data_IF_571858702689
#
_entry.id   IF_571858702689
#
_cell.length_a   1.000
_cell.length_b   1.000
_cell.length_c   1.000
_cell.angle_alpha   90.00
_cell.angle_beta   90.00
_cell.angle_gamma   90.00
#
_symmetry.space_group_name_H-M   'P 1'
#
loop_
_entity.id
_entity.type
_entity.pdbx_description
1 polymer ?
#
# COMPACT_ATOMS: atom_id res chain seq x y z
N UNK A 1 -4.45 13.55 -0.63
CA UNK A 1 -3.77 12.73 -0.18
C UNK A 1 -4.40 11.23 0.16
N UNK A 2 -5.62 11.88 1.34
CA UNK A 2 -6.30 11.02 1.99
C UNK A 2 -7.15 10.36 0.72
N UNK A 3 -7.85 10.92 -0.60
CA UNK A 3 -8.26 10.24 -2.13
C UNK A 3 -7.36 8.77 -2.28
N UNK A 4 -6.10 9.15 -2.31
CA UNK A 4 -5.27 8.49 -2.48
C UNK A 4 -4.92 7.05 -2.17
N UNK A 5 -4.80 7.60 -0.65
CA UNK A 5 -4.82 6.91 0.63
C UNK A 5 -6.07 5.59 0.39
N UNK A 6 -7.12 6.33 0.60
CA UNK A 6 -8.63 5.65 0.42
C UNK A 6 -8.16 4.58 -0.97
N UNK A 7 -8.11 5.02 -2.26
CA UNK A 7 -8.21 4.04 -3.42
C UNK A 7 -7.03 2.76 -3.12
N UNK A 8 -5.68 3.24 -2.17
CA UNK A 8 -4.74 2.17 -2.23
C UNK A 8 -5.66 1.29 -1.14
N UNK A 9 -5.92 1.76 -0.01
CA UNK A 9 -6.99 0.70 1.11
C UNK A 9 -7.93 -0.15 0.35
N UNK A 10 -8.46 0.43 -0.61
CA UNK A 10 -9.50 -0.40 -1.18
C UNK A 10 -8.82 -1.30 -2.09
N UNK A 11 -7.71 -1.24 -2.84
CA UNK A 11 -7.39 -2.03 -3.78
C UNK A 11 -6.52 -3.09 -2.70
N UNK A 12 -5.91 -2.34 -1.76
CA UNK A 12 -5.07 -3.70 -1.49
C UNK A 12 -6.15 -4.33 -0.11
N UNK A 13 -7.19 -3.89 0.02
CA UNK A 13 -7.80 -5.12 1.13
C UNK A 13 -8.89 -5.71 0.17
N UNK A 14 -9.02 -5.53 -0.83
CA UNK A 14 -9.75 -6.10 -1.58
C UNK A 14 -11.59 -5.73 -1.67
N UNK A 15 -11.42 -4.38 -1.85
CA UNK A 15 -12.79 -3.59 -1.59
C UNK A 15 -13.55 -4.50 0.05
N UNK A 16 -12.66 -5.12 1.33
CA UNK A 16 -13.33 -5.43 2.12
C UNK A 16 -13.60 -3.70 2.86
N UNK A 17 -12.66 -2.70 2.44
CA UNK A 17 -12.89 -1.52 2.97
C UNK A 17 -12.91 -0.64 1.67
N UNK A 18 -14.18 0.08 2.20
CA UNK A 18 -14.00 1.00 0.78
C UNK A 18 -13.47 2.37 0.38
N UNK A 19 -12.64 2.77 2.12
CA UNK A 19 -11.90 3.83 2.03
C UNK A 19 -11.71 4.31 3.19
N UNK A 20 -10.89 4.83 3.61
CA UNK A 20 -10.80 6.20 4.97
C UNK A 20 -11.08 7.13 5.13
N UNK A 21 -11.17 7.63 5.88
CA UNK A 21 -11.92 9.22 6.92
C UNK A 21 -11.54 9.20 8.05
N UNK A 22 -11.79 10.85 8.25
CA UNK A 22 -11.55 11.01 9.54
C UNK A 22 -12.17 11.84 10.17
N UNK A 23 -12.65 11.01 11.65
CA UNK A 23 -13.44 11.80 12.67
C UNK A 23 -12.97 12.29 13.93
N UNK A 24 -14.07 13.16 14.29
CA UNK A 24 -13.40 13.97 15.82
C UNK A 24 -13.57 12.52 16.81
N UNK A 25 -12.32 12.96 17.47
CA UNK A 25 -12.34 11.92 18.79
C UNK A 25 -11.68 13.23 19.93
N UNK A 26 -12.56 13.41 20.78
CA UNK A 26 -11.78 13.98 21.33
C UNK A 26 -11.20 15.52 21.03
N UNK A 27 -9.84 15.39 21.39
CA UNK A 27 -9.24 17.14 20.86
C UNK A 27 -8.46 16.61 19.46
N UNK A 28 -8.54 15.20 18.97
CA UNK A 28 -7.90 14.94 17.83
C UNK A 28 -8.97 14.44 16.77
N UNK A 29 -8.70 13.85 15.87
CA UNK A 29 -8.94 13.20 14.61
C UNK A 29 -8.86 12.06 14.17
N UNK A 30 -9.59 10.96 14.52
CA UNK A 30 -9.37 9.38 14.72
C UNK A 30 -9.31 9.06 13.14
N UNK A 31 -8.49 7.93 12.64
CA UNK A 31 -8.90 7.65 11.48
C UNK A 31 -9.27 6.49 11.07
N UNK A 32 -10.83 6.12 10.46
CA UNK A 32 -11.49 5.59 10.08
C UNK A 32 -11.69 4.50 9.14
N UNK A 33 -11.68 3.57 9.15
CA UNK A 33 -11.44 2.53 7.45
C UNK A 33 -13.29 2.30 7.51
N UNK A 34 -14.01 2.56 6.46
CA UNK A 34 -15.50 2.55 5.75
C UNK A 34 -15.45 1.03 5.38
N UNK A 35 -15.89 0.56 6.18
CA UNK A 35 -16.70 -0.87 5.79
C UNK A 35 -17.44 -0.87 4.58
N UNK A 36 -17.03 -2.05 3.63
CA UNK A 36 -17.79 -2.52 3.01
C UNK A 36 -19.44 -2.94 3.29
N UNK A 37 -19.43 -3.01 3.85
CA UNK A 37 -20.81 -3.51 4.47
C UNK A 37 -21.91 -2.62 4.92
N UNK A 38 -20.92 -1.56 4.91
CA UNK A 38 -21.92 -0.26 6.44
C UNK A 38 -20.77 0.00 7.18
N UNK A 39 -21.02 1.07 7.80
CA UNK A 39 -20.07 1.28 9.11
C UNK A 39 -18.77 1.33 9.09
N UNK A 40 -18.20 2.25 10.08
CA UNK A 40 -16.64 2.27 10.27
C UNK A 40 -15.70 1.93 11.30
N UNK A 41 -14.72 1.69 11.19
CA UNK A 41 -14.03 1.03 12.10
C UNK A 41 -12.93 1.42 12.33
N UNK A 42 -12.71 1.94 13.68
CA UNK A 42 -11.49 2.77 13.83
C UNK A 42 -9.75 1.85 13.45
N UNK A 43 -8.73 2.23 13.20
CA UNK A 43 -7.31 2.28 13.23
C UNK A 43 -7.22 1.00 13.93
N UNK A 44 -7.19 1.59 15.25
CA UNK A 44 -6.79 0.98 16.05
C UNK A 44 -7.73 -0.50 16.66
N UNK A 45 -8.49 -0.83 15.93
CA UNK A 45 -9.63 -1.86 16.10
C UNK A 45 -9.59 -2.63 14.99
N UNK A 46 -8.85 -2.44 13.80
CA UNK A 46 -8.22 -3.66 12.97
C UNK A 46 -7.51 -4.35 13.67
N UNK A 47 -7.41 -5.95 12.81
CA UNK A 47 -6.34 -6.86 13.09
C UNK A 47 -5.31 -6.25 12.90
N UNK A 48 -3.84 -6.26 13.12
CA UNK A 48 -2.62 -6.41 12.79
C UNK A 48 -2.09 -6.38 11.45
N UNK A 49 -2.97 -7.21 10.49
CA UNK A 49 -2.54 -7.47 8.95
C UNK A 49 -3.45 -6.01 8.34
N UNK A 50 -4.82 -6.12 9.13
CA UNK A 50 -5.18 -4.98 8.10
C UNK A 50 -4.67 -3.58 8.64
N UNK A 51 -4.23 -3.52 9.91
CA UNK A 51 -3.38 -2.11 10.37
C UNK A 51 -2.34 -2.40 8.94
N UNK A 52 -1.64 -3.17 9.17
CA UNK A 52 -0.26 -2.80 8.32
C UNK A 52 -0.14 -2.81 6.56
N UNK A 53 -1.42 -2.80 6.06
CA UNK A 53 -2.12 -2.85 4.82
C UNK A 53 -2.55 -0.71 4.85
N UNK A 54 -3.19 -0.13 5.87
CA UNK A 54 -3.86 0.60 6.44
C UNK A 54 -2.39 1.76 6.18
N UNK A 55 -1.47 1.39 6.87
CA UNK A 55 -0.02 1.89 6.87
C UNK A 55 0.53 2.12 5.22
N UNK A 56 0.66 0.65 4.64
CA UNK A 56 1.26 0.73 3.59
C UNK A 56 0.44 1.48 2.73
N UNK A 57 -1.03 1.48 2.58
CA UNK A 57 -1.86 2.49 1.85
C UNK A 57 -1.54 4.17 2.05
N UNK A 58 -1.32 4.94 3.10
CA UNK A 58 -1.10 5.99 3.82
C UNK A 58 0.78 5.95 3.37
N UNK A 59 1.46 5.61 3.26
CA UNK A 59 3.08 5.30 2.91
C UNK A 59 2.93 5.72 1.20
N UNK A 60 2.27 4.61 0.90
CA UNK A 60 2.34 5.21 -0.86
C UNK A 60 1.76 6.14 -1.11
N UNK A 61 0.42 6.45 -0.41
CA UNK A 61 -0.24 7.99 -1.46
C UNK A 61 0.96 9.36 -0.55
N UNK A 62 1.52 9.16 0.63
CA UNK A 62 2.16 9.92 0.61
C UNK A 62 3.31 10.54 -0.11
N UNK A 63 4.07 9.08 -0.75
CA UNK A 63 5.57 9.27 -1.82
C UNK A 63 4.65 9.55 -2.81
N UNK A 64 3.30 8.99 -3.38
CA UNK A 64 2.89 9.57 -4.69
C UNK A 64 2.70 10.75 -4.73
N UNK A 65 2.31 11.95 -3.46
CA UNK A 65 2.16 13.12 -3.40
C UNK A 65 3.55 13.51 -3.87
N UNK A 66 4.66 13.24 -2.87
CA UNK A 66 6.04 13.62 -2.56
C UNK A 66 6.86 13.66 -4.02
N UNK A 67 6.24 12.69 -4.76
CA UNK A 67 7.19 12.24 -6.15
C UNK A 67 6.85 12.69 -6.75
N UNK A 68 5.66 13.20 -7.02
CA UNK A 68 5.24 14.12 -8.24
C UNK A 68 5.77 15.44 -7.70
N UNK A 69 6.11 16.09 -6.96
CA UNK A 69 7.03 17.09 -7.15
C UNK A 69 8.40 16.61 -6.71
N UNK A 70 9.23 15.97 -6.48
CA UNK A 70 10.15 15.33 -6.55
C UNK A 70 10.60 14.20 -6.92
N UNK A 71 10.79 13.89 -8.43
CA UNK A 71 10.42 12.28 -8.78
C UNK A 71 11.99 11.94 -8.84
N UNK A 72 12.85 12.80 -8.26
CA UNK A 72 14.38 11.91 -8.21
C UNK A 72 14.45 11.17 -6.77
N UNK A 73 14.09 11.33 -6.13
CA UNK A 73 13.71 10.16 -4.70
C UNK A 73 12.83 8.89 -4.88
N UNK A 74 13.57 7.65 -4.38
CA UNK A 74 13.45 6.86 -4.59
C UNK A 74 12.43 6.55 -3.41
N UNK A 75 11.46 5.05 -3.77
CA UNK A 75 11.05 4.77 -3.02
C UNK A 75 11.20 3.28 -2.28
N UNK A 76 12.03 2.96 -1.67
CA UNK A 76 12.63 1.84 -0.98
C UNK A 76 11.60 1.16 -0.26
N UNK A 77 10.99 -0.29 -0.34
CA UNK A 77 10.15 -0.81 0.62
C UNK A 77 11.24 -2.29 0.64
N UNK A 78 11.32 -2.60 2.30
CA UNK A 78 12.09 -3.46 2.46
C UNK A 78 11.33 -4.72 3.22
N UNK A 79 10.88 -5.30 2.13
CA UNK A 79 9.97 -6.81 2.61
C UNK A 79 8.66 -6.43 3.13
N UNK A 80 8.19 -5.39 3.04
CA UNK A 80 6.95 -4.87 3.43
C UNK A 80 5.86 -5.84 3.30
N UNK A 81 6.31 -6.83 2.06
CA UNK A 81 4.73 -7.56 2.01
C UNK A 81 4.82 -8.95 2.84
N UNK A 82 5.30 -9.02 3.58
CA UNK A 82 6.01 -10.91 4.21
C UNK A 82 4.77 -11.10 4.40
N UNK A 83 3.97 -10.58 5.13
CA UNK A 83 2.89 -11.21 5.91
C UNK A 83 1.82 -11.31 4.94
N UNK A 84 1.57 -10.78 3.69
CA UNK A 84 0.58 -10.72 2.85
C UNK A 84 0.27 -11.77 2.32
N UNK A 85 -1.12 -12.11 1.92
CA UNK A 85 -1.46 -13.36 0.89
C UNK A 85 -1.27 -13.04 -0.19
N UNK A 86 -1.16 -14.01 -0.94
CA UNK A 86 -0.60 -13.68 -2.49
C UNK A 86 -1.76 -12.72 -3.56
N UNK A 87 -2.61 -12.50 -3.51
CA UNK A 87 -4.23 -11.37 -4.22
C UNK A 87 -3.04 -10.45 -3.62
N UNK A 88 -3.32 -9.70 -2.41
CA UNK A 88 -2.73 -8.81 -1.24
C UNK A 88 -1.49 -8.09 -2.00
N UNK A 89 -0.50 -9.21 -2.41
CA UNK A 89 0.86 -8.78 -2.94
C UNK A 89 0.59 -8.14 -4.13
N UNK A 90 -0.14 -9.05 -4.61
CA UNK A 90 -0.31 -8.27 -6.53
C UNK A 90 -1.37 -7.31 -6.35
N UNK A 91 -1.79 -6.74 -5.62
CA UNK A 91 -2.44 -5.46 -5.57
C UNK A 91 -1.08 -4.48 -5.58
N UNK A 92 -0.56 -4.74 -4.02
CA UNK A 92 0.55 -4.04 -4.11
C UNK A 92 1.36 -3.77 -5.07
N UNK A 93 1.98 -4.83 -5.73
CA UNK A 93 2.60 -4.78 -6.81
C UNK A 93 1.82 -3.90 -8.34
N UNK A 94 0.89 -3.70 -8.19
CA UNK A 94 0.50 -3.01 -9.29
C UNK A 94 0.07 -1.49 -8.75
N UNK A 95 0.17 -1.15 -7.13
CA UNK A 95 0.33 0.24 -6.88
C UNK A 95 1.73 0.74 -7.21
N UNK A 96 2.36 -0.33 -6.64
CA UNK A 96 3.94 -0.06 -7.05
C UNK A 96 4.42 0.12 -8.33
N UNK A 97 3.56 -0.40 -9.28
CA UNK A 97 4.07 -0.35 -10.81
C UNK A 97 3.63 1.31 -11.24
N UNK A 98 2.39 1.16 -10.90
CA UNK A 98 2.35 3.00 -11.25
C UNK A 98 2.33 4.03 -10.71
N UNK A 99 3.07 3.91 -9.61
CA UNK A 99 4.18 4.51 -8.73
C UNK A 99 5.20 4.99 -9.55
N UNK A 100 5.86 3.50 -10.19
CA UNK A 100 6.96 3.33 -11.12
C UNK A 100 6.94 4.45 -12.08
N UNK A 101 6.02 5.01 -12.95
CA UNK A 101 5.90 5.79 -13.61
C UNK A 101 5.89 7.11 -12.91
N UNK A 102 6.05 7.56 -12.02
CA UNK A 102 6.17 8.53 -11.43
C UNK A 102 8.02 9.21 -10.65
N UNK A 103 7.97 8.03 -10.39
CA UNK A 103 9.58 8.08 -9.32
C UNK A 103 10.11 6.55 -9.54
N UNK A 104 11.31 6.65 -9.01
CA UNK A 104 11.82 5.30 -8.76
C UNK A 104 11.07 4.43 -7.51
N UNK A 105 10.96 3.10 -8.00
CA UNK A 105 10.70 2.06 -6.76
C UNK A 105 11.66 1.01 -6.85
N UNK A 106 12.00 0.55 -5.38
CA UNK A 106 13.17 -0.39 -5.00
C UNK A 106 12.64 -1.67 -4.07
N UNK A 107 12.27 -2.47 -4.46
CA UNK A 107 11.56 -3.67 -3.83
C UNK A 107 12.63 -4.88 -3.37
N UNK A 108 12.83 -4.70 -1.50
CA UNK A 108 14.14 -5.40 -1.04
C UNK A 108 13.21 -6.63 -0.69
N UNK A 109 13.40 -7.94 -0.79
CA UNK A 109 12.96 -9.41 0.23
C UNK A 109 14.50 -10.15 -0.42
N UNK A 110 13.76 -11.38 0.85
CA UNK A 110 14.90 -12.56 0.51
C UNK A 110 13.39 -13.54 0.35
N UNK A 111 12.11 -13.16 -0.48
CA UNK A 111 11.09 -14.05 -0.60
C UNK A 111 11.04 -13.90 -1.96
N UNK A 112 12.01 -15.30 -2.54
CA UNK A 112 11.78 -15.84 -4.25
C UNK A 112 10.25 -15.71 -5.06
N UNK A 113 8.83 -16.10 -3.78
CA UNK A 113 7.85 -16.03 -4.37
C UNK A 113 7.15 -14.87 -4.90
N UNK A 114 7.81 -14.03 -4.04
CA UNK A 114 7.08 -12.27 -4.06
C UNK A 114 7.87 -11.87 -5.70
N UNK A 115 8.91 -12.63 -5.81
CA UNK A 115 10.05 -11.70 -7.15
C UNK A 115 8.65 -12.76 -8.16
N UNK A 116 7.90 -13.40 -7.93
CA UNK A 116 7.55 -14.39 -9.04
C UNK A 116 6.75 -13.78 -9.24
N UNK A 117 5.64 -13.03 -8.31
CA UNK A 117 4.62 -12.64 -8.26
C UNK A 117 4.53 -11.06 -9.10
N UNK A 118 5.81 -10.23 -8.73
CA UNK A 118 5.88 -9.10 -9.32
C UNK A 118 6.18 -9.46 -10.44
N UNK A 119 7.04 -10.22 -11.23
CA UNK A 119 7.23 -10.43 -12.92
C UNK A 119 6.19 -10.58 -13.33
N UNK A 120 4.79 -11.49 -12.59
CA UNK A 120 3.44 -11.50 -13.52
C UNK A 120 2.71 -10.17 -13.56
N UNK A 121 2.90 -9.71 -12.68
CA UNK A 121 2.01 -8.30 -12.35
C UNK A 121 2.86 -7.28 -13.29
N UNK A 122 4.04 -7.37 -13.05
CA UNK A 122 4.78 -6.10 -13.30
C UNK A 122 5.82 -6.64 -14.63
N UNK A 123 5.62 -7.32 -16.09
CA UNK A 123 6.84 -7.95 -16.73
C UNK A 123 7.76 -7.06 -17.31
N UNK A 124 7.42 -5.74 -16.84
CA UNK A 124 8.77 -4.82 -17.07
C UNK A 124 9.74 -4.72 -15.99
N UNK A 125 9.08 -5.59 -14.81
CA UNK A 125 10.32 -4.97 -13.63
C UNK A 125 11.48 -5.95 -13.60
N UNK A 126 12.82 -5.34 -13.03
CA UNK A 126 13.71 -6.16 -13.58
C UNK A 126 14.17 -6.77 -11.90
N UNK A 127 14.37 -7.92 -11.76
CA UNK A 127 14.86 -8.99 -10.60
C UNK A 127 16.40 -8.65 -10.63
N UNK A 128 17.32 -8.30 -9.45
CA UNK A 128 18.30 -8.74 -9.22
C UNK A 128 18.49 -9.58 -8.06
N UNK A 129 19.14 -10.49 -8.40
CA UNK A 129 19.59 -11.63 -7.63
C UNK A 129 21.22 -11.00 -6.69
N UNK A 130 21.45 -10.81 -5.41
CA UNK A 130 22.36 -10.27 -4.66
C UNK A 130 22.88 -11.72 -3.72
N UNK A 131 24.20 -11.94 -4.30
CA UNK A 131 24.97 -13.38 -3.73
C UNK A 131 24.65 -13.03 -2.40
#
# INVERSE_FOLDING_TARGET
>A
MMNRASEAFRLITRDEYTGLATRPDKDREALIGLSRHGGSKLAVEMSKGTQFQLYLALRLAGYEEFATARPSVPFIADDIMETFDEPRSEEVFRLLGQMAQIGQIIYLTHHRHLCQIASQVQPQVTVHELA
#
